data_IF_433402379751
#
_entry.id   IF_433402379751
#
_cell.length_a   1.000
_cell.length_b   1.000
_cell.length_c   1.000
_cell.angle_alpha   90.00
_cell.angle_beta   90.00
_cell.angle_gamma   90.00
#
_symmetry.space_group_name_H-M   'P 1'
#
loop_
_entity.id
_entity.type
_entity.pdbx_description
1 polymer ?
#
# COMPACT_ATOMS: atom_id res chain seq x y z
N UNK A 1 5.30 -23.80 -0.17
CA UNK A 1 4.62 -24.23 0.99
C UNK A 1 4.09 -25.05 0.14
N UNK A 2 3.58 -26.58 0.66
CA UNK A 2 3.33 -27.46 0.54
C UNK A 2 1.66 -28.03 1.15
N UNK A 3 0.89 -27.73 -0.61
CA UNK A 3 -0.76 -27.66 -0.56
C UNK A 3 -1.24 -28.45 0.32
N UNK A 4 -0.26 -29.73 0.40
CA UNK A 4 -0.97 -30.93 0.35
C UNK A 4 -1.28 -31.22 2.28
N UNK A 5 -0.51 -30.55 2.85
CA UNK A 5 -0.67 -30.76 4.32
C UNK A 5 -1.84 -29.75 4.75
N UNK A 6 -1.98 -30.34 6.28
CA UNK A 6 -3.22 -29.52 6.85
C UNK A 6 -2.05 -28.50 7.96
N UNK A 7 -2.21 -27.26 8.34
CA UNK A 7 -2.00 -26.17 8.49
C UNK A 7 -2.75 -25.29 10.02
N UNK A 8 -2.35 -25.28 10.65
CA UNK A 8 -2.64 -24.80 11.76
C UNK A 8 -2.63 -23.49 12.08
N UNK A 9 -3.40 -23.04 10.83
CA UNK A 9 -2.91 -21.05 10.48
C UNK A 9 -4.24 -20.51 10.92
N UNK A 10 -4.13 -18.86 10.96
CA UNK A 10 -5.21 -18.56 11.14
C UNK A 10 -5.26 -17.36 9.68
N UNK A 11 -6.00 -17.12 8.90
CA UNK A 11 -6.36 -16.27 8.03
C UNK A 11 -6.92 -14.92 8.30
N UNK A 12 -6.09 -13.96 8.31
CA UNK A 12 -7.14 -12.50 8.73
C UNK A 12 -6.69 -11.47 7.26
N UNK A 13 -7.74 -10.48 7.28
CA UNK A 13 -7.74 -9.59 5.84
C UNK A 13 -8.36 -8.64 6.96
N UNK A 14 -7.79 -7.23 6.66
CA UNK A 14 -7.59 -6.13 6.64
C UNK A 14 -8.40 -5.06 5.37
N UNK A 15 -8.97 -4.24 5.46
CA UNK A 15 -9.29 -3.10 4.39
C UNK A 15 -9.06 -1.91 5.14
N UNK A 16 -9.16 -1.23 3.41
CA UNK A 16 -9.89 0.15 3.87
C UNK A 16 -11.07 0.51 4.02
N UNK A 17 -12.18 -0.07 3.83
CA UNK A 17 -13.48 0.04 3.88
C UNK A 17 -14.16 0.57 5.08
N UNK A 18 -14.65 1.52 5.16
CA UNK A 18 -15.12 2.10 6.09
C UNK A 18 -16.96 1.68 6.48
N UNK A 19 -17.30 1.25 7.03
CA UNK A 19 -19.03 0.40 7.23
C UNK A 19 -19.71 1.21 7.48
N UNK A 20 -19.81 3.05 8.36
CA UNK A 20 -20.54 3.59 9.06
C UNK A 20 -20.54 4.63 7.16
N UNK A 21 -19.35 5.34 6.63
CA UNK A 21 -19.66 6.23 5.90
C UNK A 21 -19.59 4.94 4.29
N UNK A 22 -19.36 3.56 4.35
CA UNK A 22 -19.21 2.80 3.08
C UNK A 22 -18.67 3.31 2.24
N UNK A 23 -17.60 3.65 2.22
CA UNK A 23 -16.49 4.22 1.55
C UNK A 23 -15.07 3.27 1.72
N UNK A 24 -14.65 2.90 0.11
CA UNK A 24 -13.89 1.82 0.11
C UNK A 24 -12.05 2.49 -0.06
N UNK A 25 -12.35 4.31 0.08
CA UNK A 25 -10.89 4.69 0.09
C UNK A 25 -11.10 5.78 1.57
N UNK A 26 -9.56 5.99 1.49
CA UNK A 26 -9.06 6.13 2.50
C UNK A 26 -8.35 7.93 2.35
N UNK A 27 -9.32 9.15 2.03
CA UNK A 27 -8.19 10.16 1.85
C UNK A 27 -7.27 10.86 3.04
N UNK A 28 -6.02 10.99 1.78
CA UNK A 28 -4.45 11.21 2.38
C UNK A 28 -4.79 13.09 1.86
N UNK A 29 -4.55 13.79 3.25
CA UNK A 29 -3.97 15.08 2.63
C UNK A 29 -2.35 15.66 2.41
N UNK A 30 -2.17 16.11 1.68
CA UNK A 30 -0.57 16.39 1.53
C UNK A 30 -0.12 16.96 3.06
N UNK A 31 0.77 16.36 3.30
CA UNK A 31 1.82 16.46 4.53
C UNK A 31 1.27 15.46 5.65
N UNK A 32 0.06 14.74 4.77
CA UNK A 32 -0.84 13.79 6.33
C UNK A 32 0.10 12.39 6.06
N UNK A 33 -0.05 11.64 7.49
CA UNK A 33 0.48 10.80 8.01
C UNK A 33 -0.78 9.61 8.20
N UNK A 34 -0.87 8.87 7.61
CA UNK A 34 -2.12 7.93 8.21
C UNK A 34 -1.51 6.41 8.33
N UNK A 35 -2.25 5.75 9.48
CA UNK A 35 -2.23 4.08 9.48
C UNK A 35 -3.20 3.40 8.86
N UNK A 36 -2.72 2.32 7.70
CA UNK A 36 -3.53 1.67 7.04
C UNK A 36 -3.95 0.42 8.13
N UNK A 37 -2.86 -0.18 8.54
CA UNK A 37 -2.91 -1.48 9.49
C UNK A 37 -2.11 -1.07 10.67
N UNK A 38 -2.54 -1.48 11.87
CA UNK A 38 -1.65 -2.10 12.93
C UNK A 38 -2.83 -3.10 12.80
N UNK A 39 -1.50 -4.30 13.28
CA UNK A 39 -1.55 -6.21 13.60
C UNK A 39 -0.74 -6.40 14.76
N UNK A 40 -1.07 -6.40 15.79
CA UNK A 40 -0.55 -7.75 17.20
C UNK A 40 -0.33 -8.70 17.14
N UNK A 41 1.02 -9.26 17.14
CA UNK A 41 1.39 -10.91 17.85
C UNK A 41 2.15 -11.21 16.53
N UNK A 42 2.33 -12.70 16.45
CA UNK A 42 3.15 -13.21 15.07
C UNK A 42 2.60 -13.65 13.90
N UNK A 43 2.89 -13.06 13.17
CA UNK A 43 2.09 -13.31 11.39
C UNK A 43 3.05 -13.01 10.07
N UNK A 44 2.72 -13.15 9.38
CA UNK A 44 2.89 -12.95 7.95
C UNK A 44 2.11 -12.16 6.85
N UNK A 45 2.26 -10.90 6.66
CA UNK A 45 1.67 -10.81 5.74
C UNK A 45 2.20 -11.62 4.06
N UNK A 46 1.17 -12.23 3.56
CA UNK A 46 1.20 -12.64 2.51
C UNK A 46 0.90 -12.14 1.01
N UNK A 47 -0.34 -11.44 1.42
CA UNK A 47 -0.57 -10.27 0.24
C UNK A 47 -1.00 -9.23 0.50
N UNK A 48 -0.78 -7.92 -0.30
CA UNK A 48 -1.71 -6.66 0.48
C UNK A 48 -1.78 -6.73 -1.25
N UNK A 49 -3.06 -5.43 -1.45
CA UNK A 49 -3.39 -5.39 -2.45
C UNK A 49 -4.07 -3.83 -2.81
N UNK A 50 -3.68 -2.87 -3.24
CA UNK A 50 -3.70 -1.32 -3.27
C UNK A 50 -3.77 -0.44 -4.69
N UNK A 51 -4.70 0.10 -4.74
CA UNK A 51 -5.32 1.01 -5.32
C UNK A 51 -5.11 2.56 -4.76
N UNK A 52 -4.74 3.12 -6.40
CA UNK A 52 -4.87 4.77 -5.73
C UNK A 52 -5.37 5.51 -6.74
N UNK A 53 -6.22 6.26 -6.44
CA UNK A 53 -7.55 7.20 -7.16
C UNK A 53 -6.85 8.23 -7.67
N UNK A 54 -6.89 8.72 -8.89
CA UNK A 54 -6.37 10.03 -9.24
C UNK A 54 -5.07 10.10 -10.23
N UNK A 55 -4.37 8.85 -10.18
CA UNK A 55 -3.10 8.59 -10.59
C UNK A 55 -3.06 8.54 -12.47
N UNK A 56 -4.23 7.37 -12.71
CA UNK A 56 -4.83 7.19 -13.93
C UNK A 56 -5.79 7.89 -14.54
N UNK A 57 -6.21 7.34 -15.61
CA UNK A 57 -7.75 7.37 -16.58
C UNK A 57 -8.68 6.99 -15.61
N UNK A 58 -9.76 7.25 -15.22
CA UNK A 58 -10.59 6.58 -14.54
C UNK A 58 -12.31 6.35 -15.23
N UNK A 59 -12.73 5.52 -16.26
CA UNK A 59 -13.41 5.61 -16.88
C UNK A 59 -14.94 5.92 -16.35
N UNK A 60 -14.94 5.91 -14.81
CA UNK A 60 -16.66 5.81 -14.06
C UNK A 60 -16.23 7.91 -14.01
N UNK A 61 -15.14 8.30 -14.12
CA UNK A 61 -15.24 9.78 -13.62
C UNK A 61 -14.40 11.00 -14.74
N UNK A 62 -14.03 10.76 -15.78
CA UNK A 62 -13.63 11.64 -16.57
C UNK A 62 -12.99 12.62 -16.57
N UNK A 63 -13.90 13.08 -16.01
CA UNK A 63 -13.47 14.82 -15.20
C UNK A 63 -12.44 15.10 -14.43
N UNK A 64 -12.10 14.37 -13.78
CA UNK A 64 -11.44 13.98 -12.46
C UNK A 64 -10.38 14.59 -13.01
N UNK A 65 -9.38 14.92 -12.27
CA UNK A 65 -7.91 15.76 -12.40
C UNK A 65 -7.37 14.24 -12.51
N UNK A 66 -6.15 14.08 -13.21
CA UNK A 66 -5.35 12.86 -13.15
C UNK A 66 -3.26 13.85 -12.84
N UNK A 67 -2.60 13.18 -12.15
CA UNK A 67 -1.75 13.33 -11.62
C UNK A 67 -0.80 12.50 -11.41
N UNK A 68 0.00 11.60 -12.06
CA UNK A 68 1.04 10.69 -12.37
C UNK A 68 1.76 10.46 -10.91
N UNK A 69 2.62 11.89 -10.37
CA UNK A 69 3.25 12.35 -9.26
C UNK A 69 2.93 11.80 -8.01
N UNK A 70 1.01 11.50 -8.03
CA UNK A 70 0.50 10.75 -6.79
C UNK A 70 1.76 9.56 -6.28
N UNK A 71 1.97 8.84 -7.34
CA UNK A 71 2.96 7.84 -6.93
C UNK A 71 4.36 7.74 -6.16
N UNK A 72 4.72 9.03 -7.06
CA UNK A 72 5.96 9.16 -6.78
C UNK A 72 6.06 10.06 -4.81
N UNK A 73 4.52 10.69 -4.66
CA UNK A 73 4.42 11.37 -3.47
C UNK A 73 3.90 11.11 -2.48
N UNK A 74 3.17 9.62 -2.59
CA UNK A 74 2.79 8.67 -2.05
C UNK A 74 4.16 7.83 -1.58
N UNK A 75 4.57 7.75 0.13
CA UNK A 75 5.23 7.30 0.24
C UNK A 75 4.98 6.09 1.24
N UNK A 76 4.88 4.67 0.99
CA UNK A 76 4.87 3.99 1.84
C UNK A 76 5.90 3.16 3.03
N UNK A 77 5.18 3.49 4.05
CA UNK A 77 6.14 3.05 5.57
C UNK A 77 5.39 1.57 5.90
N UNK A 78 6.53 0.64 6.21
CA UNK A 78 6.16 -0.75 7.01
C UNK A 78 7.36 -0.62 8.64
N UNK A 79 6.55 -0.72 9.14
CA UNK A 79 7.65 -0.82 10.51
C UNK A 79 7.06 -2.36 11.17
N UNK A 80 8.08 -2.73 11.38
CA UNK A 80 8.42 -4.36 11.49
C UNK A 80 8.84 -4.34 13.22
N UNK A 81 7.93 -5.02 13.96
CA UNK A 81 8.28 -5.46 15.71
C UNK A 81 8.89 -4.17 16.72
N UNK A 82 7.97 -3.21 16.71
CA UNK A 82 7.86 -2.06 16.97
C UNK A 82 8.77 -0.94 16.75
N UNK A 83 9.99 -1.39 15.73
CA UNK A 83 11.03 -0.10 15.56
C UNK A 83 10.56 0.85 15.00
N UNK A 84 10.83 2.07 15.81
CA UNK A 84 10.69 3.13 15.89
C UNK A 84 11.02 4.08 14.28
N UNK A 85 11.97 3.08 13.62
CA UNK A 85 12.52 3.26 11.92
C UNK A 85 11.71 2.63 11.17
N UNK A 86 11.19 2.89 9.94
CA UNK A 86 10.88 1.91 9.32
C UNK A 86 11.12 1.31 8.01
N UNK A 87 11.17 -0.22 8.13
CA UNK A 87 12.43 -1.35 7.62
C UNK A 87 11.86 -0.96 5.60
N UNK A 88 10.78 -0.41 5.52
CA UNK A 88 10.40 0.04 4.19
C UNK A 88 9.99 1.47 3.55
N UNK A 89 10.55 2.15 3.08
CA UNK A 89 10.14 3.62 3.27
C UNK A 89 10.62 3.90 1.72
N UNK A 90 9.08 3.40 0.57
CA UNK A 90 9.48 3.95 -0.47
C UNK A 90 8.23 4.71 -0.81
N UNK A 91 8.60 5.32 -2.44
CA UNK A 91 7.14 6.13 -3.01
C UNK A 91 6.35 4.60 -3.18
N UNK A 92 5.10 4.82 -3.23
CA UNK A 92 4.30 3.31 -3.62
C UNK A 92 4.86 3.17 -5.42
N UNK A 93 5.17 3.95 -6.22
CA UNK A 93 5.48 3.46 -7.57
C UNK A 93 6.49 2.85 -7.95
N UNK A 94 7.65 3.44 -6.93
CA UNK A 94 8.68 2.67 -6.94
C UNK A 94 8.95 1.29 -6.18
N UNK A 95 8.31 0.99 -5.02
CA UNK A 95 7.76 -0.11 -4.40
C UNK A 95 7.05 -1.33 -5.28
N UNK A 96 5.89 -1.01 -6.15
CA UNK A 96 5.62 -1.72 -6.99
C UNK A 96 6.26 -2.02 -8.40
N UNK A 97 7.61 -1.57 -8.65
CA UNK A 97 8.43 -1.63 -9.53
C UNK A 97 7.92 -0.83 -10.97
N UNK A 98 6.70 0.46 -10.46
CA UNK A 98 6.33 1.65 -11.59
C UNK A 98 6.55 2.36 -11.03
N UNK A 99 8.62 2.25 -11.52
CA UNK A 99 8.90 3.83 -11.33
C UNK A 99 8.52 5.22 -12.40
N UNK A 100 8.13 4.88 -13.19
CA UNK A 100 7.85 5.93 -14.64
C UNK A 100 6.66 6.57 -14.01
N UNK A 101 5.55 6.00 -13.32
CA UNK A 101 4.51 6.52 -12.92
C UNK A 101 3.85 5.95 -14.12
N UNK A 102 3.72 5.50 -14.91
CA UNK A 102 3.07 5.32 -16.15
C UNK A 102 1.64 4.16 -15.97
N UNK A 103 0.92 3.87 -17.01
CA UNK A 103 0.16 2.84 -16.38
C UNK A 103 0.86 1.50 -17.78
N UNK A 104 1.89 0.83 -16.99
CA UNK A 104 2.00 -0.42 -17.45
C UNK A 104 1.48 -1.56 -16.94
N UNK A 105 0.39 -2.53 -17.05
CA UNK A 105 0.20 -3.63 -16.86
C UNK A 105 1.09 -4.91 -16.82
N UNK A 106 1.78 -5.39 -15.82
CA UNK A 106 2.69 -6.07 -15.90
C UNK A 106 2.79 -7.00 -14.22
N UNK A 107 2.73 -8.49 -14.53
CA UNK A 107 2.93 -9.10 -13.42
C UNK A 107 4.17 -9.93 -13.63
N UNK A 108 4.84 -10.12 -11.78
CA UNK A 108 5.92 -10.69 -11.65
C UNK A 108 5.16 -11.95 -10.84
N UNK A 109 5.99 -12.81 -10.14
CA UNK A 109 5.68 -13.90 -9.27
C UNK A 109 4.98 -13.06 -7.45
N UNK A 110 5.79 -11.94 -7.22
CA UNK A 110 6.10 -11.36 -6.14
C UNK A 110 5.02 -9.91 -6.33
N UNK A 111 4.96 -9.36 -7.08
CA UNK A 111 4.37 -8.26 -7.47
C UNK A 111 3.87 -7.75 -9.28
N UNK A 112 3.04 -6.40 -9.00
CA UNK A 112 3.09 -6.46 -10.58
C UNK A 112 1.95 -5.18 -10.29
N UNK A 113 0.92 -4.73 -11.05
CA UNK A 113 0.01 -4.02 -11.73
C UNK A 113 -0.47 -4.51 -12.68
N UNK A 114 -2.17 -4.79 -12.26
CA UNK A 114 -3.20 -4.86 -13.14
C UNK A 114 -4.03 -3.87 -13.10
N UNK A 115 -4.93 -3.33 -14.12
CA UNK A 115 -6.28 -2.25 -14.25
C UNK A 115 -5.92 -1.58 -13.41
N UNK A 116 -4.81 -0.90 -13.36
CA UNK A 116 -4.82 0.31 -12.55
C UNK A 116 -4.30 -0.06 -10.61
N UNK A 117 -4.71 -1.12 -10.25
CA UNK A 117 -4.06 -1.86 -8.87
C UNK A 117 -3.07 -2.47 -9.13
N UNK A 118 -2.29 -2.16 -7.65
CA UNK A 118 -1.32 -2.68 -7.80
C UNK A 118 -1.08 -3.80 -6.30
N UNK A 119 -0.63 -5.00 -6.88
CA UNK A 119 -0.02 -5.88 -5.78
C UNK A 119 0.86 -6.24 -4.99
N UNK A 120 1.27 -6.73 -4.08
CA UNK A 120 2.56 -7.34 -3.29
C UNK A 120 2.24 -8.81 -2.87
N UNK A 121 2.95 -9.67 -2.93
CA UNK A 121 2.57 -11.06 -2.92
C UNK A 121 4.13 -11.64 -1.87
N UNK A 122 4.91 -10.56 -1.45
CA UNK A 122 6.02 -10.68 -0.96
C UNK A 122 5.58 -11.56 0.14
N UNK A 123 6.26 -12.44 0.95
CA UNK A 123 6.42 -13.15 2.04
C UNK A 123 6.99 -12.35 3.47
N UNK A 124 5.84 -11.18 4.18
CA UNK A 124 6.90 -10.01 5.36
C UNK A 124 6.03 -10.65 6.53
N UNK A 125 7.18 -11.95 7.48
CA UNK A 125 7.37 -12.56 8.60
C UNK A 125 7.60 -10.86 9.70
N UNK A 126 6.57 -11.11 10.80
CA UNK A 126 6.74 -10.26 11.94
C UNK A 126 6.21 -10.82 12.95
N UNK A 127 6.73 -10.77 14.42
CA UNK A 127 6.72 -11.58 15.66
C UNK A 127 6.11 -10.49 16.95
N UNK A 128 5.63 -11.21 17.45
CA UNK A 128 4.69 -10.87 18.95
C UNK A 128 5.25 -9.60 19.75
N UNK A 129 6.29 -9.44 20.22
CA UNK A 129 6.72 -7.95 20.89
C UNK A 129 5.94 -6.70 20.29
N UNK A 130 6.06 -6.58 19.06
CA UNK A 130 5.02 -5.43 18.84
C UNK A 130 4.67 -4.77 17.43
N UNK A 131 4.21 -6.05 17.14
CA UNK A 131 3.58 -6.26 15.99
C UNK A 131 3.95 -5.65 14.33
N UNK A 132 2.82 -5.10 13.65
CA UNK A 132 2.94 -5.03 12.18
C UNK A 132 2.27 -3.44 12.02
N UNK A 133 3.19 -2.71 11.62
CA UNK A 133 2.19 -1.17 11.48
C UNK A 133 2.44 -0.95 9.93
N UNK A 134 1.60 -0.25 9.15
CA UNK A 134 1.57 -0.26 7.78
C UNK A 134 1.18 1.40 7.87
N UNK A 135 1.55 2.23 7.37
CA UNK A 135 1.51 3.81 7.06
C UNK A 135 1.78 4.15 5.65
N UNK A 136 1.13 5.03 5.81
CA UNK A 136 1.09 5.80 4.06
C UNK A 136 1.38 7.28 4.44
N UNK A 137 2.06 7.62 3.64
CA UNK A 137 2.05 9.59 3.78
C UNK A 137 2.41 9.85 2.68
N UNK A 138 1.67 11.10 2.89
CA UNK A 138 1.83 12.10 1.48
C UNK A 138 2.57 13.02 1.85
N UNK A 139 3.71 13.25 0.99
CA UNK A 139 4.70 13.98 1.24
C UNK A 139 4.06 15.55 0.21
N UNK A 140 4.50 16.82 1.67
CA UNK A 140 3.85 18.07 1.58
C UNK A 140 4.39 18.93 0.33
N UNK A 141 3.49 19.35 -0.40
CA UNK A 141 4.01 20.47 -1.67
C UNK A 141 5.49 21.16 -1.11
N UNK A 142 6.44 21.08 -1.82
CA UNK A 142 7.51 21.41 -2.11
C UNK A 142 7.48 22.87 -2.68
N UNK A 143 7.58 24.27 -2.13
CA UNK A 143 7.00 25.52 -3.00
C UNK A 143 8.72 25.13 -3.80
N UNK A 144 8.67 25.59 -4.96
CA UNK A 144 9.71 25.46 -5.77
C UNK A 144 9.90 27.08 -5.48
N UNK A 145 11.15 27.40 -5.51
CA UNK A 145 12.25 28.78 -5.23
C UNK A 145 11.03 29.50 -6.52
N UNK A 146 10.44 30.38 -6.09
CA UNK A 146 10.42 31.31 -7.20
C UNK A 146 11.73 32.17 -7.22
#
# INVERSE_FOLDING_TARGET
MDISQIQLLTTRQATTFNLEQRSKTLPVKRGERRTLLEADGTGVITQFWMTFPGWFWQHWNPSAAISQSILKTLILRIYWDGSEKPAVCAPVGDFFGNGLCEVASFANHYFGMSSGGFFCKFPMPFRKASGLRLKIWMLPSIPIFS
#
